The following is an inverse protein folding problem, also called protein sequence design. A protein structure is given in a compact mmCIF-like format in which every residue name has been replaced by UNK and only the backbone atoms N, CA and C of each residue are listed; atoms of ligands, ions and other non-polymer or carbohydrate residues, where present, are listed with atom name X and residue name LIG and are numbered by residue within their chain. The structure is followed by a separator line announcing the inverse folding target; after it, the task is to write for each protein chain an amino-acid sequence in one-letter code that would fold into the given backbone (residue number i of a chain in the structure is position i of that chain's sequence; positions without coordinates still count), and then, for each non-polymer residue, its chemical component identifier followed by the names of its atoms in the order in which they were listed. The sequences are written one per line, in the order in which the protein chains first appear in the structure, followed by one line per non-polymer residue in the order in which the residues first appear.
data_IF_107233752433
#
_entry.id   IF_107233752433
#
_cell.length_a   1.000
_cell.length_b   1.000
_cell.length_c   1.000
_cell.angle_alpha   90.00
_cell.angle_beta   90.00
_cell.angle_gamma   90.00
#
_symmetry.space_group_name_H-M   'P 1'
#
loop_
_entity.id
_entity.type
_entity.pdbx_description
1 polymer ?
#
# COMPACT_ATOMS: atom_id res chain seq x y z
N UNK A 1 7.14 -20.22 2.71
CA UNK A 1 7.79 -19.55 1.87
C UNK A 1 7.36 -17.91 2.34
N UNK A 2 6.32 -17.85 2.20
CA UNK A 2 6.02 -16.78 2.41
C UNK A 2 6.08 -16.12 4.21
N UNK A 3 5.87 -17.22 4.80
CA UNK A 3 6.24 -17.08 6.78
C UNK A 3 7.49 -16.56 7.23
N UNK A 4 8.31 -16.88 5.50
CA UNK A 4 9.81 -16.22 6.47
C UNK A 4 10.43 -14.84 6.03
N UNK A 5 9.22 -14.25 5.13
CA UNK A 5 9.53 -12.81 4.50
C UNK A 5 8.70 -11.84 5.99
N UNK A 6 9.32 -11.10 6.42
CA UNK A 6 8.83 -10.13 7.22
C UNK A 6 8.66 -8.49 6.84
N UNK A 7 9.17 -8.17 6.17
CA UNK A 7 8.71 -7.27 4.99
C UNK A 7 9.17 -7.10 3.62
N UNK A 8 8.51 -6.33 3.22
CA UNK A 8 8.87 -6.46 1.70
C UNK A 8 7.72 -5.56 0.92
N UNK A 9 8.69 -4.76 -0.17
CA UNK A 9 7.62 -3.72 -0.74
C UNK A 9 7.16 -4.31 -1.82
N UNK A 10 6.23 -3.95 -2.54
CA UNK A 10 5.33 -5.05 -3.76
C UNK A 10 4.29 -3.85 -4.25
N UNK A 11 3.15 -4.38 -5.13
CA UNK A 11 2.60 -3.12 -6.21
C UNK A 11 1.46 -3.71 -5.49
N UNK A 12 0.18 -2.70 -5.27
CA UNK A 12 -0.91 -3.01 -5.18
C UNK A 12 -1.79 -3.20 -6.73
N UNK A 13 -2.72 -4.28 -6.44
CA UNK A 13 -3.13 -4.57 -7.55
C UNK A 13 -4.56 -4.32 -7.78
N UNK A 14 -5.13 -4.86 -6.76
CA UNK A 14 -6.71 -4.52 -6.63
C UNK A 14 -6.63 -3.98 -4.96
N UNK A 15 -7.73 -3.08 -4.90
CA UNK A 15 -8.28 -2.44 -3.70
C UNK A 15 -9.62 -2.75 -3.52
N UNK A 16 -10.20 -3.85 -1.94
CA UNK A 16 -11.64 -4.03 -1.65
C UNK A 16 -11.62 -3.23 -0.93
N UNK A 17 -12.78 -2.10 -0.74
CA UNK A 17 -13.24 -1.56 0.56
C UNK A 17 -14.72 -2.01 1.08
N UNK A 18 -15.11 -1.89 2.06
CA UNK A 18 -16.41 -1.83 2.87
C UNK A 18 -16.68 -1.10 3.82
N UNK A 19 -17.43 -1.43 4.37
CA UNK A 19 -17.94 -0.44 5.66
C UNK A 19 -17.16 0.03 6.17
N UNK A 20 -16.40 -1.03 6.55
CA UNK A 20 -14.84 -0.86 8.08
C UNK A 20 -13.78 -0.97 7.44
N UNK A 21 -13.62 -1.60 7.17
CA UNK A 21 -12.34 -1.91 6.72
C UNK A 21 -11.87 -1.95 5.06
N UNK A 22 -10.76 -1.55 4.73
CA UNK A 22 -10.04 -1.72 3.31
C UNK A 22 -8.53 -2.83 3.41
N UNK A 23 -8.95 -3.53 2.33
CA UNK A 23 -8.03 -4.41 1.85
C UNK A 23 -7.34 -4.29 0.91
N UNK A 24 -6.07 -4.87 0.43
CA UNK A 24 -5.09 -4.78 -0.88
C UNK A 24 -4.85 -6.21 -1.32
N UNK A 25 -4.93 -6.24 -2.35
CA UNK A 25 -4.43 -7.53 -3.10
C UNK A 25 -2.85 -6.86 -3.76
N UNK A 26 -1.91 -7.29 -3.00
CA UNK A 26 -0.44 -7.51 -3.24
C UNK A 26 0.69 -8.24 -3.69
N UNK A 27 1.45 -7.58 -5.22
CA UNK A 27 1.64 -7.97 -5.81
C UNK A 27 3.66 -7.93 -5.65
N UNK A 28 4.22 -8.75 -5.27
CA UNK A 28 5.90 -8.88 -5.01
C UNK A 28 6.63 -9.06 -6.28
N UNK A 29 5.92 -10.14 -6.82
CA UNK A 29 6.66 -10.45 -8.42
C UNK A 29 5.21 -10.83 -9.29
N UNK A 30 5.07 -11.02 -10.24
CA UNK A 30 4.09 -11.78 -11.23
C UNK A 30 3.72 -13.09 -11.01
N UNK A 31 4.21 -13.72 -10.22
CA UNK A 31 3.84 -14.86 -9.36
C UNK A 31 3.49 -15.40 -8.05
N UNK A 32 3.95 -14.27 -7.57
CA UNK A 32 3.80 -13.78 -5.81
C UNK A 32 2.97 -12.84 -5.47
N UNK A 33 1.96 -13.38 -5.31
CA UNK A 33 0.28 -12.21 -5.05
C UNK A 33 -0.33 -12.68 -4.21
N UNK A 34 -0.60 -11.85 -2.91
CA UNK A 34 -1.19 -12.20 -1.36
C UNK A 34 -2.57 -11.32 -1.63
N UNK A 35 -3.78 -11.64 -1.58
CA UNK A 35 -4.75 -11.37 -1.32
C UNK A 35 -5.32 -10.96 -0.21
N UNK A 36 -5.80 -9.99 -0.01
CA UNK A 36 -7.11 -9.59 1.60
C UNK A 36 -6.05 -9.63 2.63
N UNK A 37 -5.32 -8.44 2.39
CA UNK A 37 -4.23 -8.19 2.90
C UNK A 37 -4.63 -6.58 3.81
N UNK A 38 -5.16 -6.73 5.24
CA UNK A 38 -5.39 -5.37 5.69
C UNK A 38 -4.73 -4.05 5.42
N UNK A 39 -4.80 -2.84 4.92
CA UNK A 39 -4.94 -1.67 4.66
C UNK A 39 -4.47 -1.22 6.18
N UNK A 40 -3.35 -0.65 6.67
CA UNK A 40 -3.24 0.24 7.93
C UNK A 40 -2.77 1.69 7.62
N UNK A 41 -3.65 1.88 8.24
CA UNK A 41 -3.90 3.98 7.72
C UNK A 41 -3.67 4.72 9.19
N UNK A 42 -2.86 5.56 9.12
CA UNK A 42 -2.60 6.48 10.04
C UNK A 42 -4.28 7.38 10.96
N UNK A 43 -4.63 7.37 12.03
CA UNK A 43 -6.28 7.86 12.44
C UNK A 43 -6.30 8.92 11.36
N UNK A 44 -7.55 9.27 11.57
CA UNK A 44 -7.84 10.30 10.67
C UNK A 44 -7.02 10.28 9.10
N UNK A 45 -6.82 9.31 8.07
CA UNK A 45 -6.37 9.45 6.84
C UNK A 45 -6.45 8.63 6.93
N UNK A 46 -7.64 8.51 5.57
CA UNK A 46 -7.76 7.40 4.41
C UNK A 46 -7.45 7.50 2.88
N UNK A 47 -6.91 6.72 2.18
CA UNK A 47 -6.87 6.92 0.64
C UNK A 47 -7.49 5.40 0.32
N UNK A 48 -8.07 5.77 -1.20
CA UNK A 48 -7.74 4.70 -2.12
C UNK A 48 -6.98 4.34 -3.14
N UNK A 49 -5.92 3.95 -3.08
CA UNK A 49 -4.45 3.68 -3.55
C UNK A 49 -4.89 3.01 -5.33
N UNK A 50 -3.88 3.73 -5.96
CA UNK A 50 -4.10 3.40 -7.28
C UNK A 50 -3.71 2.27 -7.58
N UNK A 51 -3.98 1.42 -8.65
CA UNK A 51 -2.95 0.25 -8.90
C UNK A 51 -1.84 0.40 -9.26
N UNK A 52 -0.81 -0.30 -8.89
CA UNK A 52 0.58 -0.11 -9.24
C UNK A 52 1.50 0.63 -7.92
N UNK A 53 0.28 1.46 -7.00
CA UNK A 53 1.01 2.24 -5.84
C UNK A 53 2.06 1.21 -4.92
N UNK A 54 3.33 1.71 -4.51
CA UNK A 54 4.08 0.90 -3.80
C UNK A 54 3.61 0.71 -2.35
N UNK A 55 3.77 -0.31 -1.59
CA UNK A 55 3.01 -1.04 -0.80
C UNK A 55 4.31 -1.37 0.43
N UNK A 56 4.24 -1.44 1.19
CA UNK A 56 4.94 -2.18 2.44
C UNK A 56 4.17 -2.97 3.08
N UNK A 57 4.89 -4.58 2.89
CA UNK A 57 3.68 -5.33 3.58
C UNK A 57 4.64 -5.61 5.01
N UNK A 58 4.03 -6.10 5.67
CA UNK A 58 4.77 -6.50 7.29
C UNK A 58 4.29 -7.52 7.92
N UNK A 59 5.00 -8.82 7.80
CA UNK A 59 4.23 -9.60 8.63
C UNK A 59 4.03 -9.40 10.07
N UNK A 60 3.17 -9.51 10.95
CA UNK A 60 3.25 -9.13 12.16
C UNK A 60 2.42 -10.36 13.25
N UNK A 61 2.31 -11.36 12.63
CA UNK A 61 2.21 -12.91 13.34
C UNK A 61 3.31 -13.63 14.10
N UNK A 62 3.20 -13.87 15.06
CA UNK A 62 4.66 -14.74 15.24
C UNK A 62 5.35 -15.81 14.19
N UNK A 63 4.42 -15.74 13.66
CA UNK A 63 4.96 -17.25 12.29
C UNK A 63 4.83 -16.69 11.27
N UNK A 64 4.59 -15.00 11.11
CA UNK A 64 4.63 -14.77 9.48
C UNK A 64 3.34 -14.68 9.07
N UNK A 65 2.17 -15.25 9.45
CA UNK A 65 0.87 -15.35 8.97
C UNK A 65 0.07 -14.00 8.84
N UNK A 66 0.47 -13.00 9.91
CA UNK A 66 -0.37 -11.63 9.52
C UNK A 66 0.05 -10.70 8.47
N UNK A 67 0.23 -10.60 7.38
CA UNK A 67 0.31 -9.41 6.97
C UNK A 67 -0.10 -8.17 6.99
N UNK A 68 0.10 -6.95 6.87
CA UNK A 68 -0.27 -6.02 6.72
C UNK A 68 0.11 -5.41 6.30
N UNK A 69 -0.58 -4.01 5.18
CA UNK A 69 -0.05 -3.18 4.51
C UNK A 69 -0.23 -1.94 4.46
N UNK A 70 0.81 -1.00 4.35
CA UNK A 70 0.86 0.34 4.20
C UNK A 70 1.14 1.01 2.44
N UNK A 71 0.06 1.69 1.70
CA UNK A 71 0.55 2.34 0.97
C UNK A 71 1.55 3.31 0.70
N UNK A 72 2.64 3.51 0.32
CA UNK A 72 3.61 4.75 0.48
C UNK A 72 3.92 5.27 -0.48
N UNK A 73 3.48 5.33 -1.90
CA UNK A 73 3.30 6.36 -2.86
C UNK A 73 3.05 5.62 -4.21
N UNK A 74 2.67 7.06 -5.14
CA UNK A 74 2.03 6.15 -6.13
C UNK A 74 3.60 6.98 -6.99
N UNK A 75 4.58 6.16 -7.92
CA UNK A 75 5.53 7.02 -8.38
C UNK A 75 4.95 7.65 -9.59
N UNK A 76 4.06 7.52 -10.48
CA UNK A 76 3.58 8.27 -11.37
C UNK A 76 3.11 9.22 -11.32
N UNK A 77 2.17 9.36 -9.63
CA UNK A 77 1.49 10.72 -9.82
C UNK A 77 1.99 11.47 -8.31
N UNK A 78 2.97 11.15 -7.91
CA UNK A 78 3.99 11.83 -6.72
C UNK A 78 3.68 13.33 -6.98
N UNK A 79 3.37 13.78 -6.01
CA UNK A 79 3.42 15.73 -6.44
C UNK A 79 5.37 16.40 -6.18
N UNK A 80 5.53 16.92 -7.41
CA UNK A 80 7.03 17.51 -7.42
C UNK A 80 6.74 19.04 -7.52
N UNK A 81 8.24 19.09 -6.86
CA UNK A 81 8.30 20.70 -6.85
C UNK A 81 8.43 21.36 -5.36
N UNK A 82 8.14 20.13 -4.05
CA UNK A 82 8.42 20.88 -2.84
C UNK A 82 9.56 21.32 -2.93
N UNK A 83 9.53 22.37 -1.33
CA UNK A 83 11.30 22.73 -1.37
C UNK A 83 11.34 22.24 0.16
N UNK A 84 12.74 22.32 0.53
CA UNK A 84 13.32 21.45 1.92
C UNK A 84 12.10 22.21 3.08
N UNK A 85 11.45 21.22 4.08
CA UNK A 85 10.77 21.84 4.78
C UNK A 85 8.80 21.86 4.16
N UNK A 86 8.52 21.56 2.83
CA UNK A 86 7.51 21.71 2.35
C UNK A 86 6.29 20.00 2.97
N UNK A 87 5.88 20.53 3.36
CA UNK A 87 4.46 19.42 3.55
C UNK A 87 3.27 19.34 2.66
N UNK A 88 2.60 18.42 1.79
CA UNK A 88 1.45 18.63 1.10
C UNK A 88 0.41 17.13 1.23
N UNK A 89 -0.49 17.45 1.46
CA UNK A 89 -1.09 16.27 0.95
C UNK A 89 -1.59 16.35 -0.43
N UNK A 90 -1.79 15.27 -1.33
CA UNK A 90 -2.12 15.40 -2.39
C UNK A 90 -3.14 14.04 -3.10
N UNK A 91 -3.84 14.59 -4.43
CA UNK A 91 -4.72 13.45 -4.91
C UNK A 91 -3.88 13.33 -6.48
N UNK A 92 -4.18 11.73 -6.63
CA UNK A 92 -3.58 11.15 -7.95
C UNK A 92 -4.58 12.37 -8.63
N UNK A 93 -3.44 12.36 -9.86
CA UNK A 93 -4.20 13.19 -11.29
C UNK A 93 -4.11 12.24 -12.41
N UNK A 94 -5.08 12.19 -12.80
CA UNK A 94 -4.89 11.14 -14.52
C UNK A 94 -5.15 12.29 -15.42
N UNK A 95 -5.35 13.11 -15.39
CA UNK A 95 -5.81 13.95 -16.55
C UNK A 95 -5.07 15.06 -17.23
N UNK A 96 -4.10 15.21 -17.06
CA UNK A 96 -2.71 15.65 -17.45
C UNK A 96 -2.27 15.78 -18.65
#
# INVERSE_FOLDING_TARGET
MFERLKSFIGAVKLVKSDAKTQTVQVALTKDFVIDNVPHIEPYGFTAHPQADAECLVVNVGENGERPVAVVIGGRTCRLQGLQAGEVALDRARYDR
#
